data_IF_611552294936
#
_entry.id   IF_611552294936
#
_cell.length_a   1.000
_cell.length_b   1.000
_cell.length_c   1.000
_cell.angle_alpha   90.00
_cell.angle_beta   90.00
_cell.angle_gamma   90.00
#
_symmetry.space_group_name_H-M   'P 1'
#
loop_
_entity.id
_entity.type
_entity.pdbx_description
1 polymer ?
#
# COMPACT_ATOMS: atom_id res chain seq x y z
N UNK A 1 34.99 25.91 11.08
CA UNK A 1 35.67 24.55 10.23
C UNK A 1 34.33 23.60 10.12
N UNK A 2 33.58 23.39 9.31
CA UNK A 2 32.57 22.59 9.34
C UNK A 2 32.74 21.32 9.22
N UNK A 3 32.37 20.28 10.07
CA UNK A 3 33.05 18.38 10.27
C UNK A 3 32.45 17.68 9.35
N UNK A 4 33.32 17.62 7.96
CA UNK A 4 32.49 17.15 6.82
C UNK A 4 32.43 15.89 6.60
N UNK A 5 32.45 14.97 8.21
CA UNK A 5 31.29 13.93 8.46
C UNK A 5 30.19 13.94 8.01
N UNK A 6 29.53 15.20 9.00
CA UNK A 6 28.20 15.25 9.51
C UNK A 6 27.42 15.48 7.55
N UNK A 7 27.41 16.72 7.15
CA UNK A 7 27.30 16.94 5.56
C UNK A 7 27.11 15.87 4.81
N UNK A 8 27.76 14.59 5.31
CA UNK A 8 27.56 13.08 4.24
C UNK A 8 26.87 12.45 4.53
N UNK A 9 26.31 11.97 6.11
CA UNK A 9 25.35 11.63 6.92
C UNK A 9 23.97 11.92 7.13
N UNK A 10 23.77 13.58 6.91
CA UNK A 10 22.51 14.11 6.67
C UNK A 10 22.09 13.60 5.76
N UNK A 11 21.96 14.31 4.89
CA UNK A 11 21.21 13.47 3.53
C UNK A 11 20.56 12.33 3.15
N UNK A 12 21.53 11.46 3.66
CA UNK A 12 21.09 10.17 3.75
C UNK A 12 19.92 9.65 5.16
N UNK A 13 20.25 10.81 6.17
CA UNK A 13 18.67 9.89 7.24
C UNK A 13 17.79 11.20 6.66
N UNK A 14 18.14 12.25 6.15
CA UNK A 14 16.77 12.75 5.77
C UNK A 14 15.82 12.25 4.84
N UNK A 15 16.44 11.62 3.66
CA UNK A 15 15.67 10.80 2.88
C UNK A 15 15.55 9.53 3.62
N UNK A 16 15.64 8.88 4.45
CA UNK A 16 15.40 7.57 5.24
C UNK A 16 14.27 8.26 6.04
N UNK A 17 14.13 9.23 7.08
CA UNK A 17 13.50 9.27 7.65
C UNK A 17 12.11 10.14 6.71
N UNK A 18 12.73 10.68 5.56
CA UNK A 18 11.20 11.10 4.83
C UNK A 18 10.62 9.52 4.12
N UNK A 19 11.54 8.49 3.91
CA UNK A 19 11.11 7.60 3.14
C UNK A 19 10.10 6.65 4.51
N UNK A 20 10.34 6.89 5.54
CA UNK A 20 9.78 6.14 6.78
C UNK A 20 8.32 6.91 7.04
N UNK A 21 8.38 8.11 6.95
CA UNK A 21 6.92 8.96 6.54
C UNK A 21 6.01 8.97 5.67
N UNK A 22 6.50 8.73 4.75
CA UNK A 22 5.89 8.28 3.66
C UNK A 22 5.22 7.20 3.81
N UNK A 23 6.24 6.11 3.89
CA UNK A 23 6.11 4.63 4.13
C UNK A 23 5.13 3.52 5.16
N UNK A 24 4.65 4.91 6.65
CA UNK A 24 4.13 4.52 7.22
C UNK A 24 2.50 4.96 6.89
N UNK A 25 2.19 6.28 6.03
CA UNK A 25 1.52 6.39 5.33
C UNK A 25 0.33 5.39 4.60
N UNK A 26 -0.91 4.85 5.46
CA UNK A 26 -1.85 5.99 6.46
C UNK A 26 -1.08 5.40 7.35
N UNK A 27 -1.41 6.69 8.77
CA UNK A 27 -0.83 6.48 9.91
C UNK A 27 -1.80 5.42 10.80
N UNK A 28 -3.29 4.87 10.17
CA UNK A 28 -3.81 4.35 11.12
C UNK A 28 -3.70 2.76 10.36
N UNK A 29 -3.24 2.60 9.50
CA UNK A 29 -3.14 1.05 8.99
C UNK A 29 -1.74 0.07 9.13
N UNK A 30 -2.26 -1.01 8.93
CA UNK A 30 -0.87 -1.73 8.94
C UNK A 30 0.11 -1.59 8.16
N UNK A 31 1.61 -1.21 8.80
CA UNK A 31 2.57 -0.26 7.89
C UNK A 31 3.33 -1.19 6.76
N UNK A 32 2.80 -1.65 5.90
CA UNK A 32 2.91 -2.74 4.43
C UNK A 32 4.01 -1.44 3.57
N UNK A 33 3.72 -0.23 3.33
CA UNK A 33 4.72 1.18 3.52
C UNK A 33 6.19 0.75 3.81
N UNK A 34 6.27 0.06 4.98
CA UNK A 34 7.62 0.09 5.68
C UNK A 34 8.58 -1.22 4.84
N UNK A 35 7.77 -2.08 4.01
CA UNK A 35 8.68 -2.85 2.97
C UNK A 35 9.29 -2.07 1.78
N UNK A 36 8.54 -1.13 1.78
CA UNK A 36 8.61 0.00 0.37
C UNK A 36 9.98 0.83 1.26
N UNK A 37 10.21 1.39 2.31
CA UNK A 37 10.67 2.00 2.77
C UNK A 37 12.70 1.30 2.21
N UNK A 38 12.78 -0.36 2.10
CA UNK A 38 14.11 -0.81 1.60
C UNK A 38 14.84 -0.50 0.54
N UNK A 39 13.83 -0.18 -0.67
CA UNK A 39 14.79 0.27 -1.18
C UNK A 39 15.70 1.50 -1.42
N UNK A 40 14.90 2.22 -1.16
CA UNK A 40 15.76 3.75 -0.30
C UNK A 40 16.96 3.15 0.70
N UNK A 41 16.71 2.65 1.72
CA UNK A 41 17.99 1.85 2.73
C UNK A 41 19.00 1.10 1.93
N UNK A 42 18.64 0.12 1.01
CA UNK A 42 19.54 -0.46 0.27
C UNK A 42 20.43 1.14 -0.72
N UNK A 43 19.88 1.80 -1.12
CA UNK A 43 20.21 2.63 -2.08
C UNK A 43 21.00 3.65 -1.30
N UNK A 44 20.58 4.28 0.02
CA UNK A 44 21.38 5.08 0.77
C UNK A 44 22.96 4.33 1.27
N UNK A 45 22.88 2.84 1.43
CA UNK A 45 24.23 2.10 1.58
C UNK A 45 24.89 2.05 0.33
N UNK A 46 24.41 2.16 -0.85
CA UNK A 46 25.25 2.17 -2.22
C UNK A 46 25.63 2.91 -2.28
N UNK A 47 25.27 4.61 -2.39
CA UNK A 47 25.64 5.87 -2.57
C UNK A 47 26.94 6.14 -1.70
N UNK A 48 27.89 6.48 -2.72
CA UNK A 48 28.64 7.11 -1.93
C UNK A 48 29.16 8.49 -1.95
N UNK A 49 28.27 8.96 -2.30
CA UNK A 49 28.50 10.57 -2.26
C UNK A 49 26.93 11.20 -2.82
N UNK A 50 27.15 12.51 -2.08
CA UNK A 50 25.50 12.99 -2.18
C UNK A 50 25.69 13.26 -4.05
N UNK A 51 25.96 13.77 -4.77
CA UNK A 51 26.20 14.31 -5.98
C UNK A 51 25.26 13.03 -6.68
N UNK A 52 26.03 11.71 -6.32
CA UNK A 52 25.25 10.54 -7.10
C UNK A 52 24.13 10.09 -6.40
N UNK A 53 23.90 10.38 -4.82
CA UNK A 53 23.31 9.74 -4.11
C UNK A 53 21.90 10.53 -4.48
N UNK A 54 21.53 11.58 -4.08
CA UNK A 54 20.66 12.74 -3.87
C UNK A 54 19.42 12.54 -5.07
N UNK A 55 19.93 12.31 -6.23
CA UNK A 55 18.83 12.64 -7.11
C UNK A 55 18.06 11.54 -7.33
N UNK A 56 18.80 10.29 -7.45
CA UNK A 56 18.72 9.00 -7.33
C UNK A 56 17.43 8.97 -6.33
N UNK A 57 18.08 9.11 -4.61
CA UNK A 57 17.17 8.96 -3.96
C UNK A 57 15.65 9.89 -3.95
N UNK A 58 15.62 11.05 -4.06
CA UNK A 58 14.65 11.63 -4.45
C UNK A 58 13.66 11.32 -5.66
N UNK A 59 14.37 10.03 -6.62
CA UNK A 59 13.45 9.80 -7.73
C UNK A 59 12.86 8.41 -6.81
N UNK A 60 13.06 7.66 -6.13
CA UNK A 60 12.48 6.87 -5.24
C UNK A 60 12.02 7.12 -4.39
N UNK A 61 12.32 8.05 -3.56
CA UNK A 61 11.11 8.57 -2.71
C UNK A 61 10.28 9.13 -3.64
N UNK A 62 10.03 9.93 -4.44
CA UNK A 62 8.90 10.12 -5.25
C UNK A 62 7.87 9.19 -5.80
N UNK A 63 8.61 7.53 -6.33
CA UNK A 63 7.69 6.84 -6.75
C UNK A 63 7.27 6.06 -5.23
N UNK A 64 8.10 6.00 -4.11
CA UNK A 64 7.58 5.36 -2.87
C UNK A 64 6.32 6.51 -2.82
N UNK A 65 6.24 7.89 -2.92
CA UNK A 65 4.98 8.60 -2.43
C UNK A 65 3.64 8.33 -3.21
N UNK A 66 4.00 8.13 -4.75
CA UNK A 66 3.03 7.76 -5.73
C UNK A 66 2.19 6.24 -5.73
N UNK A 67 3.38 5.60 -4.72
CA UNK A 67 2.81 4.03 -4.52
C UNK A 67 1.92 4.34 -3.38
N UNK A 68 1.99 5.02 -2.34
CA UNK A 68 1.89 4.86 -1.13
C UNK A 68 0.93 5.83 -0.88
N UNK A 69 0.78 7.22 -1.02
CA UNK A 69 -0.06 8.40 -0.72
C UNK A 69 -1.51 8.43 -1.75
N UNK A 70 -1.74 7.64 -2.76
CA UNK A 70 -2.67 7.86 -3.21
C UNK A 70 -3.83 6.70 -3.01
N UNK A 71 -3.03 5.79 -2.10
CA UNK A 71 -4.25 4.28 -1.62
C UNK A 71 -4.59 5.23 -0.47
N UNK A 72 -3.58 5.17 0.43
CA UNK A 72 -3.97 6.13 2.24
C UNK A 72 -5.01 7.53 1.82
N UNK A 73 -4.84 8.46 0.52
CA UNK A 73 -6.37 9.09 0.53
C UNK A 73 -7.70 8.63 0.26
N UNK A 74 -7.51 7.11 -0.07
CA UNK A 74 -8.79 6.75 -0.52
C UNK A 74 -9.05 6.42 -2.43
N UNK A 75 -7.76 7.18 -3.13
CA UNK A 75 -8.20 6.84 -4.18
C UNK A 75 -8.04 5.65 -4.88
N UNK A 76 -8.85 5.10 -5.98
CA UNK A 76 -9.04 3.91 -6.62
C UNK A 76 -8.58 4.16 -8.70
N UNK A 77 -8.77 2.95 -8.60
CA UNK A 77 -8.88 3.05 -10.73
C UNK A 77 -7.69 2.39 -11.06
N UNK A 78 -7.07 2.21 -12.28
CA UNK A 78 -5.69 1.78 -12.76
C UNK A 78 -4.64 2.39 -13.15
N UNK A 79 -4.61 3.82 -12.18
CA UNK A 79 -3.36 4.40 -11.93
C UNK A 79 -2.74 4.18 -10.52
N UNK A 80 -3.97 3.83 -9.91
CA UNK A 80 -3.43 3.53 -8.20
C UNK A 80 -2.80 2.34 -7.95
N UNK A 81 -1.61 2.17 -7.44
CA UNK A 81 -1.32 1.01 -7.26
C UNK A 81 -1.61 0.26 -5.98
N UNK A 82 -1.93 -1.36 -6.15
CA UNK A 82 -2.48 -1.82 -5.31
C UNK A 82 -1.43 -2.16 -3.80
N UNK A 83 -1.57 -2.85 -2.99
CA UNK A 83 -0.94 -3.01 -2.12
C UNK A 83 0.14 -3.89 -2.08
N UNK A 84 -0.04 -4.80 -3.27
CA UNK A 84 0.84 -6.11 -3.37
C UNK A 84 1.58 -5.48 -4.61
N UNK A 85 1.55 -4.43 -5.50
CA UNK A 85 2.52 -3.39 -5.84
C UNK A 85 3.61 -3.40 -5.37
N UNK A 86 3.17 -2.79 -4.57
CA UNK A 86 4.02 -1.79 -3.33
C UNK A 86 5.51 -2.57 -2.93
N UNK A 87 4.71 -3.79 -2.89
CA UNK A 87 5.77 -5.26 -2.21
C UNK A 87 6.79 -5.84 -3.53
N UNK A 88 5.97 -5.92 -5.10
CA UNK A 88 7.29 -6.26 -5.91
C UNK A 88 7.57 -5.56 -6.63
N UNK A 89 6.50 -4.45 -7.46
CA UNK A 89 6.65 -3.77 -8.13
C UNK A 89 7.75 -2.48 -8.06
N UNK A 90 7.54 -1.71 -6.66
CA UNK A 90 8.36 -0.71 -6.19
C UNK A 90 9.81 -1.22 -6.37
N UNK A 91 10.00 -2.57 -6.03
CA UNK A 91 11.13 -2.85 -5.49
C UNK A 91 11.91 -3.21 -7.00
N UNK A 92 11.07 -3.64 -7.99
CA UNK A 92 11.80 -3.59 -9.05
C UNK A 92 12.19 -2.31 -10.17
N UNK A 93 11.09 -1.37 -9.76
CA UNK A 93 11.47 -0.19 -10.58
C UNK A 93 12.43 0.50 -9.81
N UNK A 94 12.46 0.28 -8.54
CA UNK A 94 13.50 0.89 -7.83
C UNK A 94 15.33 0.51 -7.69
N UNK A 95 15.02 -1.01 -7.88
CA UNK A 95 16.15 -1.53 -8.94
C UNK A 95 16.93 -0.91 -10.24
N UNK A 96 16.27 -0.76 -10.95
CA UNK A 96 16.12 -0.74 -12.31
C UNK A 96 16.58 0.85 -12.09
N UNK A 97 16.13 1.31 -11.87
CA UNK A 97 16.54 3.38 -11.04
C UNK A 97 18.17 3.31 -10.88
N UNK A 98 18.38 2.75 -9.66
CA UNK A 98 19.41 2.28 -8.97
C UNK A 98 20.69 1.77 -10.29
N UNK A 99 19.88 0.88 -11.10
CA UNK A 99 21.06 0.69 -11.65
C UNK A 99 21.24 1.36 -12.72
N UNK A 100 20.57 2.47 -13.47
CA UNK A 100 20.48 3.09 -13.98
C UNK A 100 21.79 4.44 -13.76
N UNK A 101 21.58 4.97 -12.10
CA UNK A 101 22.50 6.00 -11.35
C UNK A 101 23.40 5.40 -11.02
N UNK A 102 24.04 4.11 -11.00
CA UNK A 102 25.26 3.50 -10.38
C UNK A 102 26.30 3.56 -11.86
N UNK A 103 27.77 4.02 -11.22
CA UNK A 103 28.40 4.43 -12.25
C UNK A 103 29.16 3.10 -12.60
N UNK A 104 29.41 3.33 -14.06
CA UNK A 104 30.07 1.97 -14.81
C UNK A 104 31.01 1.56 -14.35
N UNK A 105 32.21 1.99 -13.41
CA UNK A 105 33.34 1.81 -13.50
C UNK A 105 33.42 0.78 -11.86
N UNK A 106 32.56 0.16 -11.21
CA UNK A 106 31.78 -0.39 -10.27
C UNK A 106 31.88 -1.69 -10.44
N UNK A 107 32.74 -2.68 -9.63
CA UNK A 107 32.80 -3.81 -9.59
C UNK A 107 31.34 -4.23 -9.60
N UNK A 108 30.99 -4.98 -10.58
CA UNK A 108 29.69 -5.29 -10.79
C UNK A 108 29.44 -6.81 -9.70
N UNK A 109 30.03 -7.36 -9.31
CA UNK A 109 29.59 -8.21 -7.91
C UNK A 109 28.91 -7.60 -6.76
N UNK A 110 29.45 -6.60 -6.15
CA UNK A 110 28.95 -6.54 -4.79
C UNK A 110 27.47 -5.29 -5.24
N UNK A 111 27.50 -4.44 -6.56
CA UNK A 111 26.26 -4.04 -7.07
C UNK A 111 25.74 -4.48 -7.21
N UNK A 112 25.38 -5.63 -8.12
CA UNK A 112 24.15 -6.27 -8.48
C UNK A 112 24.17 -7.02 -6.95
N UNK A 113 24.23 -7.47 -6.09
CA UNK A 113 23.82 -8.57 -5.22
C UNK A 113 22.84 -7.36 -4.11
N UNK A 114 23.62 -6.11 -4.61
CA UNK A 114 22.73 -5.37 -3.92
C UNK A 114 21.09 -4.86 -4.58
N UNK A 115 21.35 -5.22 -5.35
CA UNK A 115 19.75 -4.94 -6.61
C UNK A 115 18.98 -6.07 -6.43
N UNK A 116 19.83 -7.79 -6.61
CA UNK A 116 19.68 -8.82 -6.40
C UNK A 116 18.28 -8.94 -5.06
N UNK A 117 19.50 -8.25 -3.90
CA UNK A 117 18.72 -8.67 -2.78
C UNK A 117 17.34 -7.64 -2.26
N UNK A 118 17.42 -6.48 -3.38
CA UNK A 118 15.97 -5.50 -2.94
C UNK A 118 14.85 -6.46 -3.95
N UNK A 119 15.29 -6.80 -5.17
CA UNK A 119 14.21 -7.43 -5.87
C UNK A 119 13.38 -8.94 -5.19
N UNK A 120 14.99 -9.85 -4.47
CA UNK A 120 14.36 -10.83 -3.72
C UNK A 120 13.21 -10.47 -2.60
N UNK A 121 14.10 -9.44 -1.53
CA UNK A 121 13.15 -8.72 -0.75
C UNK A 121 11.53 -8.74 -0.75
N UNK A 122 11.75 -7.65 -1.96
CA UNK A 122 10.44 -7.43 -2.58
C UNK A 122 9.22 -8.77 -3.00
N UNK A 123 9.86 -9.25 -3.40
CA UNK A 123 9.24 -10.82 -3.81
C UNK A 123 8.56 -11.72 -2.88
N UNK A 124 9.94 -11.82 -1.69
CA UNK A 124 9.45 -12.72 -0.52
C UNK A 124 8.58 -12.31 0.11
N UNK A 125 8.26 -10.40 0.54
CA UNK A 125 7.47 -9.85 1.19
C UNK A 125 5.85 -10.10 0.46
N UNK A 126 6.38 -9.99 -0.30
CA UNK A 126 4.85 -10.38 -1.58
C UNK A 126 3.89 -11.59 -1.38
N UNK A 127 5.06 -12.56 -1.46
CA UNK A 127 5.05 -14.12 -1.22
C UNK A 127 3.84 -14.24 0.30
N UNK A 128 4.46 -13.81 1.89
CA UNK A 128 3.96 -13.31 2.79
C UNK A 128 3.16 -12.73 3.00
N UNK A 129 2.62 -11.23 2.20
CA UNK A 129 1.31 -11.05 2.16
C UNK A 129 0.18 -11.53 1.44
N UNK A 130 0.79 -12.45 0.23
CA UNK A 130 -0.16 -13.25 -0.55
C UNK A 130 -0.73 -14.17 0.13
N UNK A 131 -0.10 -14.73 1.19
CA UNK A 131 -0.43 -15.93 1.85
C UNK A 131 -1.19 -15.83 3.57
N UNK A 132 -0.98 -14.77 3.73
CA UNK A 132 -1.39 -14.14 4.92
C UNK A 132 -2.83 -13.60 4.40
N UNK A 133 -3.13 -13.20 3.19
CA UNK A 133 -4.47 -12.39 2.37
C UNK A 133 -5.17 -13.93 2.13
N UNK A 134 -4.78 -15.20 1.85
CA UNK A 134 -5.44 -16.44 1.22
C UNK A 134 -6.05 -16.77 2.89
N UNK A 135 -4.91 -16.50 4.24
CA UNK A 135 -5.53 -16.99 5.29
C UNK A 135 -6.64 -15.92 6.36
N UNK A 136 -6.28 -15.02 6.08
CA UNK A 136 -7.38 -13.79 6.97
C UNK A 136 -7.95 -13.38 6.41
N UNK A 137 -9.16 -12.72 7.02
CA UNK A 137 -10.66 -12.33 6.78
C UNK A 137 -9.88 -10.61 6.00
N UNK A 138 -10.88 -9.99 4.78
CA UNK A 138 -10.48 -8.98 4.43
C UNK A 138 -10.07 -7.99 5.23
N UNK A 139 -9.82 -6.99 5.10
CA UNK A 139 -9.74 -6.11 6.26
C UNK A 139 -10.39 -5.16 5.55
N UNK A 140 -10.19 -3.78 6.75
CA UNK A 140 -11.00 -2.80 6.13
C UNK A 140 -11.04 -2.01 4.68
N UNK A 141 -10.41 -2.60 3.42
CA UNK A 141 -10.00 -2.05 2.77
C UNK A 141 -10.14 -0.76 2.22
N UNK A 142 -10.05 0.15 3.33
CA UNK A 142 -9.71 1.43 3.31
C UNK A 142 -10.56 2.29 3.42
N UNK A 143 -11.92 1.77 3.97
CA UNK A 143 -13.42 1.56 4.01
C UNK A 143 -13.66 2.91 5.49
N UNK A 144 -12.43 1.88 6.13
CA UNK A 144 -12.60 2.71 7.63
C UNK A 144 -12.07 3.88 7.54
N UNK A 145 -11.83 5.11 8.53
CA UNK A 145 -13.15 5.05 9.79
C UNK A 145 -14.14 5.24 9.14
N UNK A 146 -15.34 4.43 10.21
CA UNK A 146 -16.78 4.78 9.18
C UNK A 146 -17.07 6.03 9.17
N UNK A 147 -18.73 6.41 8.86
CA UNK A 147 -19.18 7.91 8.67
C UNK A 147 -19.72 8.28 10.38
N UNK A 148 -19.16 9.35 10.69
CA UNK A 148 -19.89 9.52 11.97
C UNK A 148 -21.20 9.61 11.86
N UNK A 149 -22.11 8.98 13.39
CA UNK A 149 -22.88 8.76 13.42
C UNK A 149 -23.10 7.35 13.20
N UNK A 150 -22.50 6.57 12.56
CA UNK A 150 -22.80 5.10 12.41
C UNK A 150 -22.09 4.34 13.51
N UNK A 151 -22.38 3.74 14.27
CA UNK A 151 -22.38 2.50 15.19
C UNK A 151 -21.52 1.23 13.78
N UNK A 152 -20.48 0.66 14.64
CA UNK A 152 -19.75 -0.41 14.14
C UNK A 152 -20.00 -1.83 15.02
N UNK A 153 -20.70 -2.23 14.62
CA UNK A 153 -20.59 -3.82 14.74
C UNK A 153 -19.74 -4.73 14.49
N UNK A 154 -18.61 -5.57 14.60
CA UNK A 154 -17.77 -6.56 13.53
C UNK A 154 -19.08 -7.72 13.69
N UNK A 155 -19.10 -8.60 12.42
CA UNK A 155 -20.18 -9.68 12.62
C UNK A 155 -19.08 -10.67 12.68
N UNK A 156 -19.49 -12.28 12.55
CA UNK A 156 -18.78 -13.28 12.70
C UNK A 156 -17.69 -13.56 11.74
N UNK A 157 -17.78 -12.97 10.54
CA UNK A 157 -17.72 -13.33 8.90
C UNK A 157 -16.94 -14.82 9.11
N UNK A 158 -16.84 -15.39 7.73
CA UNK A 158 -16.35 -16.39 7.34
C UNK A 158 -14.81 -16.77 6.52
N UNK A 159 -14.03 -17.48 7.15
CA UNK A 159 -12.85 -18.51 6.21
C UNK A 159 -12.89 -19.24 5.88
N UNK A 160 -12.78 -19.69 4.69
CA UNK A 160 -13.34 -21.34 4.36
C UNK A 160 -12.89 -21.65 2.51
N UNK A 161 -12.37 -22.63 2.29
CA UNK A 161 -12.19 -23.37 1.13
C UNK A 161 -11.56 -22.19 -0.06
N UNK A 162 -11.09 -21.60 0.64
CA UNK A 162 -10.07 -20.51 -0.64
C UNK A 162 -10.73 -18.93 -0.74
N UNK A 163 -12.46 -18.65 -0.14
CA UNK A 163 -12.52 -17.86 0.27
C UNK A 163 -12.37 -17.16 1.57
N UNK A 164 -12.67 -15.99 1.71
CA UNK A 164 -12.45 -14.89 3.14
C UNK A 164 -13.68 -13.68 2.92
N UNK A 165 -14.95 -14.03 3.98
CA UNK A 165 -15.44 -12.83 3.85
C UNK A 165 -15.93 -11.98 5.13
N UNK A 166 -15.96 -10.55 5.17
CA UNK A 166 -16.36 -9.57 6.18
C UNK A 166 -17.33 -9.17 6.61
N UNK A 167 -18.01 -9.33 7.31
CA UNK A 167 -19.23 -9.00 7.86
C UNK A 167 -19.16 -7.82 8.75
N UNK A 168 -19.96 -7.06 8.22
CA UNK A 168 -19.73 -5.38 9.31
C UNK A 168 -21.35 -5.06 9.07
N UNK A 169 -21.67 -4.68 10.44
CA UNK A 169 -22.88 -4.28 11.02
C UNK A 169 -23.10 -2.61 11.12
N UNK A 170 -23.69 -2.13 10.00
CA UNK A 170 -23.80 -0.70 10.60
C UNK A 170 -25.42 -0.24 11.28
N UNK A 171 -24.84 0.60 12.30
CA UNK A 171 -26.07 1.08 12.81
C UNK A 171 -26.24 2.60 13.03
N UNK A 172 -27.53 3.33 12.39
CA UNK A 172 -27.69 4.53 12.77
C UNK A 172 -28.53 4.72 11.80
N UNK A 173 -28.85 6.27 12.08
CA UNK A 173 -30.02 6.77 11.29
C UNK A 173 -29.84 7.08 9.50
N UNK A 174 -30.74 6.27 8.48
CA UNK A 174 -30.62 6.32 7.51
C UNK A 174 -28.76 5.34 7.27
N UNK A 175 -29.06 4.93 7.86
CA UNK A 175 -27.80 3.78 7.60
C UNK A 175 -27.36 3.28 6.26
N UNK A 176 -28.48 2.28 5.62
CA UNK A 176 -27.80 2.28 4.27
C UNK A 176 -27.51 3.53 3.08
N UNK A 177 -28.05 4.23 3.43
CA UNK A 177 -28.02 5.72 2.49
C UNK A 177 -26.55 6.23 2.74
N UNK A 178 -26.38 6.43 3.55
CA UNK A 178 -25.08 7.12 4.31
C UNK A 178 -23.71 6.06 4.28
N UNK A 179 -23.80 4.77 4.59
CA UNK A 179 -23.10 3.60 3.47
C UNK A 179 -22.88 3.62 2.15
N UNK A 180 -23.83 3.90 1.57
CA UNK A 180 -23.99 3.70 -0.14
C UNK A 180 -22.72 5.12 -0.43
N UNK A 181 -23.53 6.43 0.23
CA UNK A 181 -23.04 7.25 -0.14
C UNK A 181 -21.47 7.46 0.18
N UNK A 182 -21.43 6.75 1.60
CA UNK A 182 -19.50 6.76 1.75
C UNK A 182 -18.74 5.96 0.70
N UNK A 183 -19.31 5.21 0.41
CA UNK A 183 -18.56 3.53 -0.35
C UNK A 183 -18.76 4.37 -1.96
N UNK A 184 -19.59 5.12 -2.48
CA UNK A 184 -19.54 6.25 -4.16
C UNK A 184 -18.04 6.81 -3.97
N UNK A 185 -18.01 8.07 -2.76
CA UNK A 185 -16.97 8.65 -2.31
C UNK A 185 -15.53 8.42 -2.24
N UNK A 186 -15.36 6.70 -1.41
CA UNK A 186 -14.34 6.14 -2.04
C UNK A 186 -14.46 5.38 -3.05
N UNK A 187 -15.01 5.38 -4.39
CA UNK A 187 -14.51 5.57 -5.69
C UNK A 187 -15.14 3.87 -5.98
N UNK A 188 -16.02 2.79 -4.97
CA UNK A 188 -17.05 2.05 -4.98
C UNK A 188 -17.98 2.55 -6.15
N UNK A 189 -18.05 2.05 -6.87
CA UNK A 189 -19.41 1.82 -8.34
C UNK A 189 -20.22 0.52 -7.98
N UNK A 190 -21.44 0.91 -8.24
CA UNK A 190 -22.32 -0.33 -8.65
C UNK A 190 -22.26 -1.28 -9.18
N UNK A 191 -22.69 -2.43 -9.13
CA UNK A 191 -22.42 -3.50 -10.25
C UNK A 191 -22.98 -4.68 -9.59
N UNK A 192 -23.83 -5.42 -11.02
CA UNK A 192 -24.85 -6.24 -10.99
C UNK A 192 -24.24 -7.62 -10.34
N UNK A 193 -25.06 -8.25 -9.59
CA UNK A 193 -26.19 -8.12 -8.33
C UNK A 193 -25.60 -7.13 -7.33
N UNK A 194 -26.17 -6.04 -7.03
CA UNK A 194 -26.67 -5.12 -5.62
C UNK A 194 -25.23 -5.03 -5.01
N UNK A 195 -23.76 -5.14 -5.82
CA UNK A 195 -22.59 -5.19 -5.16
C UNK A 195 -22.01 -4.03 -5.06
N UNK A 196 -21.42 -3.58 -4.61
CA UNK A 196 -20.06 -2.02 -5.06
C UNK A 196 -18.85 -2.68 -5.18
N UNK A 197 -18.43 -2.16 -6.04
CA UNK A 197 -16.92 -2.77 -6.61
C UNK A 197 -16.47 -1.54 -6.53
N UNK A 198 -14.85 -1.85 -6.44
CA UNK A 198 -13.69 -0.95 -6.67
C UNK A 198 -12.47 -1.57 -6.80
N UNK A 199 -12.07 -0.77 -8.25
CA UNK A 199 -10.68 -1.85 -8.61
C UNK A 199 -9.46 -0.68 -8.30
N UNK A 200 -8.67 -1.79 -8.05
CA UNK A 200 -6.89 -0.92 -8.38
C UNK A 200 -5.93 -1.42 -8.39
N UNK A 201 -4.90 -1.20 -9.01
CA UNK A 201 -3.59 -1.71 -9.63
C UNK A 201 -3.24 -1.48 -10.48
N UNK A 202 -1.83 -1.19 -11.27
CA UNK A 202 -1.22 -1.25 -12.17
C UNK A 202 -1.57 -2.51 -13.40
N UNK A 203 -0.96 -3.30 -12.76
CA UNK A 203 -0.62 -4.31 -13.75
C UNK A 203 -1.60 -5.62 -13.37
N UNK A 204 -2.22 -5.58 -12.00
CA UNK A 204 -3.04 -6.48 -11.25
C UNK A 204 -3.88 -6.14 -10.70
N UNK A 205 -4.83 -5.95 -11.34
CA UNK A 205 -6.44 -5.62 -11.38
C UNK A 205 -6.52 -6.59 -9.80
N UNK A 206 -6.55 -5.47 -8.65
CA UNK A 206 -7.26 -6.27 -7.62
C UNK A 206 -8.84 -5.17 -7.04
N UNK A 207 -9.54 -6.39 -7.40
CA UNK A 207 -11.19 -5.94 -7.21
C UNK A 207 -11.62 -5.99 -5.73
N UNK A 208 -12.09 -5.10 -4.72
CA UNK A 208 -12.95 -5.13 -3.42
C UNK A 208 -14.17 -5.23 -3.69
N UNK A 209 -15.39 -5.54 -3.49
CA UNK A 209 -16.44 -5.54 -3.65
C UNK A 209 -17.43 -5.58 -2.03
N UNK A 210 -17.98 -4.75 -1.84
CA UNK A 210 -19.26 -4.66 -0.64
C UNK A 210 -20.69 -5.51 -0.97
N UNK A 211 -21.07 -6.06 -0.65
CA UNK A 211 -22.97 -5.96 -0.61
C UNK A 211 -23.40 -5.65 0.89
N UNK A 212 -24.15 -5.18 0.56
CA UNK A 212 -24.90 -4.21 1.17
C UNK A 212 -26.12 -5.02 1.41
N UNK A 213 -26.44 -5.39 2.29
CA UNK A 213 -28.06 -6.22 3.03
C UNK A 213 -28.63 -4.97 3.63
N UNK A 214 -29.73 -4.78 3.46
CA UNK A 214 -30.63 -4.19 4.53
C UNK A 214 -31.34 -5.14 5.67
N UNK A 215 -30.32 -5.15 6.98
CA UNK A 215 -30.56 -5.16 7.99
C UNK A 215 -31.95 -5.23 9.19
N UNK A 216 -32.33 -3.55 8.84
CA UNK A 216 -33.59 -2.68 9.05
C UNK A 216 -33.35 -1.77 9.03
N UNK A 217 -34.45 -0.66 8.92
CA UNK A 217 -34.80 0.69 8.77
C UNK A 217 -33.17 1.65 9.47
N UNK A 218 -32.48 1.24 10.31
CA UNK A 218 -31.83 1.81 10.63
C UNK A 218 -29.83 1.09 10.62
N UNK A 219 -30.26 0.14 9.88
CA UNK A 219 -28.83 -0.84 10.27
C UNK A 219 -28.98 -1.60 8.99
N UNK A 220 -27.49 -1.52 8.42
CA UNK A 220 -27.00 -2.21 7.28
C UNK A 220 -26.09 -3.11 7.55
N UNK A 221 -26.12 -4.28 6.88
CA UNK A 221 -24.63 -5.46 6.66
C UNK A 221 -24.43 -4.94 5.63
N UNK A 222 -22.79 -5.32 6.16
CA UNK A 222 -21.96 -4.38 4.98
C UNK A 222 -21.06 -5.93 4.72
N UNK A 223 -21.37 -6.81 3.28
CA UNK A 223 -20.20 -8.00 3.21
C UNK A 223 -18.99 -7.74 2.27
N UNK A 224 -17.94 -7.89 2.70
CA UNK A 224 -16.77 -8.00 2.12
C UNK A 224 -16.40 -8.96 1.13
N UNK A 225 -15.67 -8.87 0.18
CA UNK A 225 -15.17 -10.03 -0.96
C UNK A 225 -13.98 -9.31 -1.70
N UNK A 226 -13.21 -10.11 -1.52
CA UNK A 226 -11.88 -9.16 -2.39
C UNK A 226 -11.34 -10.65 -3.57
N UNK A 227 -11.76 -10.57 -4.90
CA UNK A 227 -11.25 -11.18 -5.64
C UNK A 227 -10.16 -10.69 -6.79
#
# INVERSE_FOLDING_TARGET
MGNPGVSRWAWRAALVVAAVVVGTFPWSGAPFGLAAVVPILIWCALARSPQQGVAPGLVLLALLAWFVVPRGLGWSGPLVPSAVEVCWLYPIIAAVVCLVAMPRERGLTSSSLGLVAMVGIGFLVTAVVLLDRLEAKPGDEGVLPAPSGLRVAEGTGHCGSGNCSREVTLSGERAPEVVREHLDSRGFSARTPQRMCRETGLVFTHEVCAELATAGPDAVEVTWYVN
#
